data_IF_472796471290
#
_entry.id   IF_472796471290
#
_cell.length_a   1.000
_cell.length_b   1.000
_cell.length_c   1.000
_cell.angle_alpha   90.00
_cell.angle_beta   90.00
_cell.angle_gamma   90.00
#
_symmetry.space_group_name_H-M   'P 1'
#
loop_
_entity.id
_entity.type
_entity.pdbx_description
1 polymer ?
#
# COMPACT_ATOMS: atom_id res chain seq x y z
N UNK A 1 5.01 16.41 -28.22
CA UNK A 1 6.06 16.26 -27.52
C UNK A 1 5.42 16.94 -25.89
N UNK A 2 4.79 16.10 -25.11
CA UNK A 2 4.28 17.19 -23.85
C UNK A 2 5.46 17.05 -22.98
N UNK A 3 5.15 18.39 -22.56
CA UNK A 3 6.43 18.65 -21.32
C UNK A 3 6.10 18.21 -20.02
N UNK A 4 6.62 17.16 -19.62
CA UNK A 4 6.14 16.47 -18.53
C UNK A 4 6.24 17.23 -17.14
N UNK A 5 7.15 18.21 -17.21
CA UNK A 5 7.13 19.31 -16.05
C UNK A 5 6.09 19.96 -16.01
N UNK A 6 5.63 20.42 -16.88
CA UNK A 6 4.02 21.11 -16.76
C UNK A 6 2.80 20.32 -16.56
N UNK A 7 2.86 19.39 -16.53
CA UNK A 7 2.02 17.98 -16.23
C UNK A 7 2.03 18.02 -14.75
N UNK A 8 3.44 17.78 -14.05
CA UNK A 8 3.98 17.77 -12.58
C UNK A 8 3.55 18.68 -12.24
N UNK A 9 3.77 20.43 -12.89
CA UNK A 9 3.17 21.55 -12.06
C UNK A 9 1.86 21.75 -12.21
N UNK A 10 0.89 20.78 -12.69
CA UNK A 10 -0.47 20.98 -12.93
C UNK A 10 -0.75 20.20 -11.94
N UNK A 11 -0.45 19.10 -11.48
CA UNK A 11 -1.01 17.77 -10.73
C UNK A 11 -0.67 18.65 -9.44
N UNK A 12 0.33 18.96 -8.80
CA UNK A 12 0.87 19.62 -7.53
C UNK A 12 -0.29 21.25 -7.68
N UNK A 13 -0.86 21.81 -8.42
CA UNK A 13 -1.43 22.89 -8.23
C UNK A 13 -3.08 22.32 -7.94
N UNK A 14 -3.66 21.12 -8.64
CA UNK A 14 -4.63 20.84 -8.13
C UNK A 14 -4.73 20.18 -6.91
N UNK A 15 -3.57 19.25 -6.52
CA UNK A 15 -3.96 18.70 -5.51
C UNK A 15 -3.86 19.88 -4.63
N UNK A 16 -3.07 20.82 -4.43
CA UNK A 16 -2.80 21.94 -3.10
C UNK A 16 -4.35 22.50 -3.08
N UNK A 17 -5.01 22.97 -4.74
CA UNK A 17 -6.19 23.28 -4.74
C UNK A 17 -7.06 22.36 -4.11
N UNK A 18 -7.14 21.33 -3.88
CA UNK A 18 -7.96 20.08 -3.73
C UNK A 18 -8.00 20.05 -1.92
N UNK A 19 -6.56 20.31 -1.62
CA UNK A 19 -6.62 20.37 0.06
C UNK A 19 -6.73 21.70 0.78
N UNK A 20 -7.67 22.76 -0.40
CA UNK A 20 -7.96 24.41 0.24
C UNK A 20 -6.85 25.08 0.82
N UNK A 21 -5.30 24.65 0.26
CA UNK A 21 -4.20 25.77 0.65
C UNK A 21 -3.76 26.44 -0.32
N UNK A 22 -3.10 27.40 0.54
CA UNK A 22 -2.78 28.64 -0.28
C UNK A 22 -1.29 28.43 -0.77
N UNK A 23 -0.52 29.07 -1.92
CA UNK A 23 0.40 28.82 -2.02
C UNK A 23 1.77 29.02 -0.66
N UNK A 24 1.15 29.81 0.26
CA UNK A 24 1.93 29.95 1.56
C UNK A 24 1.77 29.05 2.27
N UNK A 25 0.13 28.64 2.64
CA UNK A 25 0.48 27.75 3.67
C UNK A 25 1.24 26.46 3.29
N UNK A 26 1.25 25.69 1.84
CA UNK A 26 2.27 24.45 1.59
C UNK A 26 3.51 25.24 1.59
N UNK A 27 3.92 26.66 1.04
CA UNK A 27 5.21 26.83 1.74
C UNK A 27 5.48 26.82 3.01
N UNK A 28 4.97 26.90 4.11
CA UNK A 28 4.55 26.88 5.29
C UNK A 28 5.32 25.17 5.70
N UNK A 29 4.12 24.63 5.44
CA UNK A 29 4.18 23.01 5.56
C UNK A 29 5.36 22.50 5.28
N UNK A 30 6.24 22.68 3.41
CA UNK A 30 6.89 21.91 3.05
C UNK A 30 8.24 23.06 2.99
N UNK A 31 8.38 23.73 3.84
CA UNK A 31 9.44 24.15 4.29
C UNK A 31 10.34 24.80 2.51
N UNK A 32 9.68 25.21 1.95
CA UNK A 32 9.97 25.87 0.24
C UNK A 32 9.32 27.07 0.25
N UNK A 33 9.89 28.23 -0.71
CA UNK A 33 9.40 29.31 -0.43
C UNK A 33 8.19 29.24 -1.19
N UNK A 34 6.75 30.04 -0.91
CA UNK A 34 5.79 30.60 -2.24
C UNK A 34 6.51 30.86 -3.34
N UNK A 35 7.51 31.46 -3.67
CA UNK A 35 7.77 32.12 -5.37
C UNK A 35 8.63 30.70 -5.90
N UNK A 36 9.31 29.79 -5.27
CA UNK A 36 9.69 28.86 -5.69
C UNK A 36 8.55 27.91 -6.41
N UNK A 37 7.41 27.66 -5.61
CA UNK A 37 6.02 27.02 -5.61
C UNK A 37 5.27 27.47 -6.71
N UNK A 38 5.16 28.33 -6.89
CA UNK A 38 4.66 29.32 -7.68
C UNK A 38 5.11 29.14 -9.21
N UNK A 39 6.75 29.30 -9.00
CA UNK A 39 7.30 29.01 -10.59
C UNK A 39 7.05 27.60 -10.87
N UNK A 40 7.71 26.19 -10.24
CA UNK A 40 6.82 25.29 -10.25
C UNK A 40 5.75 24.54 -10.70
N UNK A 41 4.29 25.35 -10.17
CA UNK A 41 2.84 25.28 -10.29
C UNK A 41 2.73 25.43 -12.46
N UNK A 42 3.46 26.31 -12.37
CA UNK A 42 3.61 27.13 -14.03
C UNK A 42 4.35 26.30 -14.77
N UNK A 43 5.28 25.49 -14.54
CA UNK A 43 6.05 24.47 -14.82
C UNK A 43 7.51 24.86 -15.38
N UNK A 44 7.79 25.63 -14.94
CA UNK A 44 9.10 27.14 -15.10
C UNK A 44 10.23 26.68 -14.50
N UNK A 45 10.17 25.13 -13.45
CA UNK A 45 11.15 24.74 -12.90
C UNK A 45 10.91 23.18 -12.41
N UNK A 46 12.64 22.56 -12.78
CA UNK A 46 12.20 21.09 -12.09
C UNK A 46 12.62 20.67 -11.12
N UNK A 47 11.66 20.10 -9.74
CA UNK A 47 12.29 20.30 -8.86
C UNK A 47 13.17 18.71 -8.10
N UNK A 48 14.00 19.08 -7.62
CA UNK A 48 15.11 17.71 -6.86
C UNK A 48 13.85 16.64 -6.26
N UNK A 49 14.65 15.69 -6.43
CA UNK A 49 13.81 14.92 -5.50
C UNK A 49 13.79 14.89 -4.12
N UNK A 50 14.33 15.44 -3.67
CA UNK A 50 14.13 15.91 -1.95
C UNK A 50 13.26 16.89 -1.85
N UNK A 51 12.86 17.96 -2.58
CA UNK A 51 11.72 19.21 -3.12
C UNK A 51 10.62 18.32 -3.03
N UNK A 52 10.37 17.21 -4.19
CA UNK A 52 9.07 16.31 -3.98
C UNK A 52 8.84 15.57 -3.29
N UNK A 53 9.78 15.14 -2.16
CA UNK A 53 9.57 14.49 -0.81
C UNK A 53 9.07 15.51 0.44
N UNK A 54 9.49 16.84 0.17
CA UNK A 54 8.51 17.61 1.17
C UNK A 54 7.44 17.98 0.49
N UNK A 55 7.14 17.77 -0.74
CA UNK A 55 5.61 18.35 -0.74
C UNK A 55 5.28 17.02 -1.23
N UNK A 56 5.37 15.75 -0.60
CA UNK A 56 4.71 14.74 -0.90
C UNK A 56 3.42 14.73 -0.13
N UNK A 57 3.97 14.86 1.82
CA UNK A 57 2.88 15.01 2.46
C UNK A 57 1.65 16.08 2.65
N UNK A 58 2.35 17.35 2.58
CA UNK A 58 1.10 18.46 2.40
C UNK A 58 0.12 18.44 1.22
N UNK A 59 0.99 17.58 0.52
CA UNK A 59 -0.46 17.13 -0.89
C UNK A 59 -1.24 15.92 -1.16
N UNK A 60 -0.64 15.11 0.68
CA UNK A 60 -1.84 13.91 0.41
C UNK A 60 -0.99 13.02 -0.68
N UNK A 61 0.82 12.61 -0.69
CA UNK A 61 1.01 11.76 -1.58
C UNK A 61 2.00 10.83 -0.97
N UNK A 62 2.12 9.81 -1.47
CA UNK A 62 3.45 8.59 -0.80
C UNK A 62 4.62 9.40 -1.43
N UNK A 63 5.79 9.41 -0.85
CA UNK A 63 7.08 9.89 -1.75
C UNK A 63 7.14 8.90 -2.57
N UNK A 64 7.31 8.27 -2.41
CA UNK A 64 7.03 6.99 -4.16
C UNK A 64 6.28 7.90 -5.43
N UNK A 65 5.04 7.52 -4.81
CA UNK A 65 3.68 8.06 -5.74
C UNK A 65 4.55 9.75 -6.42
N UNK A 66 4.37 10.77 -5.81
CA UNK A 66 5.64 11.96 -5.92
C UNK A 66 6.57 11.79 -6.60
N UNK A 67 7.50 10.46 -6.48
CA UNK A 67 8.39 10.61 -7.48
C UNK A 67 7.92 10.02 -8.54
N UNK A 68 7.05 8.92 -8.87
CA UNK A 68 6.72 8.27 -10.08
C UNK A 68 6.00 9.34 -11.10
N UNK A 69 5.03 9.71 -10.29
CA UNK A 69 4.33 11.27 -11.03
C UNK A 69 5.61 12.69 -11.70
N UNK A 70 6.37 12.47 -11.05
CA UNK A 70 7.26 13.48 -11.58
C UNK A 70 8.13 12.98 -12.24
N UNK A 71 8.21 11.35 -12.81
CA UNK A 71 8.80 10.75 -14.17
C UNK A 71 10.07 10.08 -13.36
N UNK A 72 10.58 10.17 -12.19
CA UNK A 72 11.87 9.58 -11.41
C UNK A 72 11.56 8.37 -11.28
N UNK A 73 11.14 7.68 -10.72
CA UNK A 73 10.62 6.50 -10.81
C UNK A 73 9.37 6.09 -11.82
N UNK A 74 10.18 4.97 -12.34
CA UNK A 74 9.06 4.11 -13.01
C UNK A 74 7.53 3.75 -12.26
N UNK A 75 6.38 3.67 -12.92
CA UNK A 75 5.18 3.76 -12.14
C UNK A 75 5.40 2.31 -11.65
N UNK A 76 5.76 2.10 -10.25
CA UNK A 76 5.30 0.79 -10.04
C UNK A 76 3.94 0.91 -9.76
N UNK A 77 3.45 -0.62 -10.16
CA UNK A 77 2.26 -1.03 -10.01
C UNK A 77 2.28 -1.15 -8.18
N UNK A 78 1.33 0.33 -8.12
CA UNK A 78 0.96 0.31 -6.58
C UNK A 78 0.99 -0.87 -5.77
N UNK A 79 1.78 -1.08 -4.79
CA UNK A 79 2.54 -1.85 -4.03
C UNK A 79 1.11 -3.50 -4.37
N UNK A 80 2.58 -4.41 -5.33
CA UNK A 80 1.95 -5.26 -5.26
C UNK A 80 2.12 -5.38 -3.62
N UNK A 81 0.77 -6.10 -3.30
CA UNK A 81 0.19 -6.63 -2.06
C UNK A 81 0.88 -7.59 -2.14
N UNK A 82 1.57 -7.94 -1.41
CA UNK A 82 2.52 -9.69 -1.26
C UNK A 82 1.31 -10.20 -0.77
N UNK A 83 0.39 -10.21 -2.18
CA UNK A 83 -0.69 -11.54 -2.05
C UNK A 83 0.30 -12.98 -1.98
N UNK A 84 0.97 -13.23 -0.20
CA UNK A 84 1.43 -14.26 0.17
C UNK A 84 0.63 -15.28 -1.03
N UNK A 85 2.11 -15.93 -1.94
CA UNK A 85 1.51 -16.66 -2.53
C UNK A 85 0.61 -17.40 -2.74
N UNK A 86 -0.36 -17.05 -3.66
CA UNK A 86 -1.84 -17.97 -3.54
C UNK A 86 -1.66 -19.40 -3.56
N UNK A 87 -2.24 -19.87 -2.90
CA UNK A 87 -2.49 -21.65 -2.69
C UNK A 87 -2.25 -22.02 -4.32
N UNK A 88 -1.29 -23.31 -4.46
CA UNK A 88 -1.41 -23.55 -5.85
C UNK A 88 -3.04 -23.51 -7.02
N UNK A 89 -3.13 -24.48 -6.14
CA UNK A 89 -5.29 -24.34 -6.25
C UNK A 89 -5.70 -23.76 -6.78
N UNK A 90 -5.77 -22.51 -5.55
CA UNK A 90 -6.85 -21.33 -6.12
C UNK A 90 -6.14 -20.27 -7.39
N UNK A 91 -4.83 -20.71 -7.73
CA UNK A 91 -4.04 -19.85 -8.85
C UNK A 91 -4.24 -20.45 -9.93
N UNK A 92 -4.30 -22.19 -10.00
CA UNK A 92 -5.14 -23.18 -11.13
C UNK A 92 -6.42 -22.76 -11.39
N UNK A 93 -7.29 -22.07 -10.73
CA UNK A 93 -9.13 -22.35 -10.33
C UNK A 93 -8.75 -20.41 -11.55
N UNK A 94 -7.97 -19.79 -10.63
CA UNK A 94 -8.30 -18.38 -11.11
C UNK A 94 -7.51 -18.25 -12.80
N UNK A 95 -6.69 -19.07 -12.98
CA UNK A 95 -6.17 -18.76 -14.39
C UNK A 95 -7.03 -19.56 -15.20
N UNK A 96 -7.69 -20.35 -14.95
CA UNK A 96 -9.00 -20.92 -15.99
C UNK A 96 -10.14 -19.76 -16.24
N UNK A 97 -10.37 -18.34 -15.26
CA UNK A 97 -11.29 -17.82 -15.68
C UNK A 97 -10.79 -16.47 -16.07
N UNK A 98 -11.98 -15.47 -17.13
CA UNK A 98 -11.28 -14.60 -17.73
C UNK A 98 -10.54 -13.02 -16.86
N UNK A 99 -9.69 -12.72 -17.82
CA UNK A 99 -8.86 -11.55 -17.34
C UNK A 99 -9.52 -10.47 -16.22
N UNK A 100 -10.96 -10.13 -16.30
CA UNK A 100 -12.30 -9.19 -15.89
C UNK A 100 -12.37 -10.01 -14.62
N UNK A 101 -12.86 -11.16 -14.22
CA UNK A 101 -13.00 -11.64 -13.08
C UNK A 101 -11.36 -11.85 -12.23
N UNK A 102 -10.47 -12.34 -13.17
CA UNK A 102 -9.24 -12.32 -12.12
C UNK A 102 -8.98 -11.04 -11.25
N UNK A 103 -8.69 -9.78 -12.16
CA UNK A 103 -8.36 -8.54 -11.81
C UNK A 103 -9.75 -8.49 -10.47
N UNK A 104 -11.08 -8.77 -11.09
CA UNK A 104 -11.70 -8.80 -9.77
C UNK A 104 -11.81 -9.19 -8.74
N UNK A 105 -11.35 -10.48 -8.03
CA UNK A 105 -10.76 -11.27 -7.42
C UNK A 105 -9.30 -10.87 -6.78
N UNK A 106 -8.77 -10.67 -7.68
CA UNK A 106 -7.35 -9.48 -6.90
C UNK A 106 -7.67 -8.21 -6.19
N UNK A 107 -8.29 -7.69 -6.70
CA UNK A 107 -8.65 -6.35 -6.25
C UNK A 107 -9.68 -6.71 -4.62
N UNK A 108 -10.63 -7.71 -5.23
CA UNK A 108 -11.25 -8.05 -3.44
C UNK A 108 -10.34 -8.84 -2.61
N UNK A 109 -9.56 -9.60 -2.75
CA UNK A 109 -8.54 -9.85 -2.00
C UNK A 109 -7.67 -9.05 -1.73
N UNK A 110 -7.14 -7.89 -2.03
CA UNK A 110 -6.28 -7.08 -1.49
C UNK A 110 -6.91 -6.26 -0.52
N UNK A 111 -8.29 -5.76 -0.39
CA UNK A 111 -9.56 -5.06 0.13
C UNK A 111 -9.41 -5.85 1.18
N UNK A 112 -9.68 -7.33 1.20
CA UNK A 112 -9.73 -8.41 2.77
C UNK A 112 -8.58 -8.15 3.40
N UNK A 113 -7.48 -8.18 2.44
CA UNK A 113 -6.08 -8.40 3.17
C UNK A 113 -5.86 -6.87 3.95
N UNK A 114 -6.18 -5.36 3.58
CA UNK A 114 -6.44 -4.16 4.02
C UNK A 114 -7.14 -4.29 5.15
N UNK A 115 -8.00 -4.42 5.04
CA UNK A 115 -9.13 -4.64 6.49
C UNK A 115 -8.62 -5.80 7.68
N UNK A 116 -8.35 -6.89 7.32
CA UNK A 116 -7.22 -7.48 8.17
C UNK A 116 -6.09 -6.91 8.60
N UNK A 117 -5.62 -5.94 8.38
CA UNK A 117 -4.13 -5.26 8.29
C UNK A 117 -4.44 -4.21 9.07
N UNK A 118 -5.87 -3.38 9.04
CA UNK A 118 -6.47 -2.32 9.74
C UNK A 118 -7.26 -3.15 11.04
N UNK A 119 -7.42 -3.84 10.94
CA UNK A 119 -8.25 -5.29 12.04
C UNK A 119 -7.49 -5.96 12.98
N UNK A 120 -6.25 -5.05 13.08
CA UNK A 120 -4.97 -5.41 14.22
C UNK A 120 -5.74 -5.32 15.74
N UNK A 121 -7.32 -5.18 15.61
CA UNK A 121 -7.91 -5.73 16.94
C UNK A 121 -7.54 -6.46 17.17
N UNK A 122 -5.89 -7.23 18.11
CA UNK A 122 -5.65 -8.53 18.78
C UNK A 122 -6.72 -9.16 19.06
N UNK A 123 -7.38 -9.47 18.06
CA UNK A 123 -7.81 -11.45 18.30
C UNK A 123 -7.17 -11.94 18.33
N UNK A 124 -6.00 -12.35 19.34
CA UNK A 124 -5.52 -13.30 19.33
C UNK A 124 -6.05 -14.76 19.28
N UNK A 125 -5.67 -15.45 18.66
CA UNK A 125 -5.90 -17.13 18.06
C UNK A 125 -6.62 -17.41 19.30
N UNK A 126 -5.98 -17.60 20.21
CA UNK A 126 -6.28 -18.39 21.72
C UNK A 126 -7.94 -17.61 21.94
N UNK A 127 -7.93 -16.42 21.69
CA UNK A 127 -8.98 -15.29 22.25
C UNK A 127 -10.38 -15.93 21.55
N UNK A 128 -9.97 -15.60 20.31
CA UNK A 128 -10.84 -16.21 19.01
C UNK A 128 -11.56 -17.49 19.11
N UNK A 129 -10.49 -18.61 19.61
CA UNK A 129 -10.67 -20.19 19.46
C UNK A 129 -11.82 -20.23 20.82
N UNK A 130 -11.60 -19.76 22.02
CA UNK A 130 -11.87 -19.63 23.40
C UNK A 130 -13.37 -19.03 23.31
N UNK A 131 -14.07 -17.92 22.66
CA UNK A 131 -15.19 -17.62 22.15
C UNK A 131 -15.37 -18.23 21.08
N UNK A 132 -15.32 -18.94 20.27
CA UNK A 132 -16.44 -19.50 19.27
C UNK A 132 -16.48 -20.99 19.36
N UNK A 133 -15.54 -21.83 20.42
CA UNK A 133 -15.64 -23.16 20.72
C UNK A 133 -15.18 -23.51 21.68
N UNK A 134 -16.10 -22.86 22.32
CA UNK A 134 -16.15 -23.47 24.14
C UNK A 134 -15.91 -24.58 24.77
N UNK A 135 -15.92 -25.89 23.92
CA UNK A 135 -15.86 -27.12 24.27
C UNK A 135 -15.02 -27.73 23.48
N UNK A 136 -13.63 -26.74 22.71
CA UNK A 136 -12.26 -27.62 22.45
C UNK A 136 -11.33 -27.28 22.98
N UNK A 137 -10.44 -28.34 23.35
CA UNK A 137 -9.64 -28.86 24.16
C UNK A 137 -8.65 -28.10 24.34
N UNK A 138 -7.79 -27.29 24.77
CA UNK A 138 -6.97 -25.99 25.28
C UNK A 138 -5.55 -26.82 24.48
N UNK A 139 -5.38 -28.02 24.47
CA UNK A 139 -3.93 -28.41 24.09
C UNK A 139 -4.34 -28.23 22.50
N UNK A 140 -5.36 -28.45 22.01
CA UNK A 140 -6.02 -28.06 20.51
C UNK A 140 -5.30 -26.58 19.89
N UNK A 141 -5.63 -26.04 20.77
CA UNK A 141 -6.28 -24.69 20.54
C UNK A 141 -4.70 -24.31 20.57
N UNK A 142 -3.60 -24.65 21.70
CA UNK A 142 -2.06 -24.47 21.83
C UNK A 142 -1.40 -24.60 20.93
N UNK A 143 -2.26 -26.24 20.15
CA UNK A 143 -1.06 -27.01 19.00
C UNK A 143 -1.38 -26.14 17.89
N UNK A 144 -2.74 -25.71 17.37
CA UNK A 144 -2.51 -24.75 16.37
C UNK A 144 -2.33 -23.36 16.27
N UNK A 145 -2.00 -22.64 17.40
CA UNK A 145 -1.09 -21.72 18.18
C UNK A 145 0.68 -21.62 17.40
N UNK A 146 0.76 -22.73 17.64
CA UNK A 146 2.33 -22.94 18.13
C UNK A 146 2.36 -23.27 16.52
N UNK A 147 1.41 -23.94 15.30
CA UNK A 147 1.97 -23.81 14.13
C UNK A 147 1.40 -22.54 13.36
N UNK A 148 0.88 -21.74 13.44
CA UNK A 148 0.68 -20.77 12.85
C UNK A 148 1.61 -19.50 13.53
N UNK A 149 2.11 -19.69 14.63
CA UNK A 149 3.42 -19.12 15.18
C UNK A 149 4.78 -18.93 14.39
N UNK A 150 4.65 -20.71 13.72
CA UNK A 150 6.26 -21.06 13.60
C UNK A 150 6.00 -21.86 11.97
N UNK A 151 5.88 -21.29 11.32
CA UNK A 151 5.22 -22.33 9.79
C UNK A 151 6.66 -22.98 9.55
N UNK A 152 7.69 -22.75 9.44
CA UNK A 152 8.61 -23.25 9.25
C UNK A 152 9.33 -24.96 10.02
N UNK A 153 8.40 -25.37 10.69
CA UNK A 153 8.68 -26.22 11.59
C UNK A 153 7.65 -27.82 11.96
N UNK A 154 7.75 -28.60 10.62
CA UNK A 154 7.74 -30.07 10.81
C UNK A 154 7.69 -30.70 9.31
N UNK A 155 9.32 -30.69 8.97
CA UNK A 155 9.86 -31.88 7.75
C UNK A 155 10.78 -32.45 8.74
N UNK A 156 10.64 -33.52 9.30
CA UNK A 156 11.76 -34.44 9.67
C UNK A 156 11.11 -35.68 10.86
N UNK A 157 10.21 -36.52 10.56
CA UNK A 157 10.18 -37.41 11.08
C UNK A 157 10.91 -38.37 9.56
N UNK A 158 12.01 -38.65 9.97
CA UNK A 158 12.75 -40.02 9.34
C UNK A 158 11.85 -41.04 10.02
N UNK A 159 11.97 -41.96 8.97
CA UNK A 159 11.38 -43.73 9.85
C UNK A 159 12.84 -44.84 9.62
N UNK A 160 12.96 -45.09 10.98
CA UNK A 160 13.99 -46.32 10.79
C UNK A 160 13.30 -48.00 10.84
#
# INVERSE_FOLDING_TARGET
>A
MTDNRNELGKIIKQRRVAAGLTLKELAAESGISSSYLGRLERGERSPSARVLGKLARPLGFGEAEMLTIAGLLPPQPEAEATIGRLDPYVSSVLSRETVAIQHIVIAILGILKSIAKESDCALDFTEYAHRKYPKLDEDIIIMVKDILDHPEGSGGLSPT
#
